data_IF_312086149277
#
_entry.id   IF_312086149277
#
_cell.length_a   1.000
_cell.length_b   1.000
_cell.length_c   1.000
_cell.angle_alpha   90.00
_cell.angle_beta   90.00
_cell.angle_gamma   90.00
#
_symmetry.space_group_name_H-M   'P 1'
#
loop_
_entity.id
_entity.type
_entity.pdbx_description
1 polymer ?
#
# COMPACT_ATOMS: atom_id res chain seq x y z
N UNK A 1 18.64 -7.29 1.72
CA UNK A 1 17.73 -7.78 0.75
C UNK A 1 16.61 -8.91 0.94
N UNK A 2 15.66 -8.21 1.81
CA UNK A 2 14.72 -8.87 1.51
C UNK A 2 12.98 -9.15 0.70
N UNK A 3 13.36 -10.14 0.17
CA UNK A 3 12.00 -10.05 -0.85
C UNK A 3 10.87 -10.31 -0.27
N UNK A 4 9.94 -9.56 -0.52
CA UNK A 4 8.38 -9.82 -0.41
C UNK A 4 8.02 -11.20 -0.89
N UNK A 5 7.27 -12.00 0.27
CA UNK A 5 6.39 -13.36 0.09
C UNK A 5 5.40 -13.03 -0.03
N UNK A 6 4.90 -13.21 -1.78
CA UNK A 6 3.47 -12.91 -1.90
C UNK A 6 3.04 -14.18 -2.85
N UNK A 7 1.39 -14.88 -2.80
CA UNK A 7 0.42 -15.48 -3.08
C UNK A 7 -0.10 -14.99 -4.42
N UNK A 8 0.04 -15.44 -4.99
CA UNK A 8 -1.28 -15.34 -6.22
C UNK A 8 -2.23 -16.51 -6.15
N UNK A 9 -3.04 -16.05 -5.68
CA UNK A 9 -4.32 -16.32 -5.79
C UNK A 9 -5.61 -16.29 -7.21
N UNK A 10 -5.41 -17.72 -7.69
CA UNK A 10 -5.30 -17.99 -8.90
C UNK A 10 -7.23 -18.03 -9.26
N UNK A 11 -7.31 -16.78 -9.55
CA UNK A 11 -8.85 -17.04 -9.67
C UNK A 11 -8.99 -15.63 -10.74
N UNK A 12 -9.12 -16.11 -12.32
CA UNK A 12 -9.56 -15.19 -13.58
C UNK A 12 -8.92 -13.86 -13.50
N UNK A 13 -8.41 -13.75 -12.82
CA UNK A 13 -8.11 -12.09 -12.48
C UNK A 13 -6.38 -12.62 -11.71
N UNK A 14 -5.66 -11.13 -12.47
CA UNK A 14 -4.10 -11.44 -11.82
C UNK A 14 -4.12 -11.02 -9.97
N UNK A 15 -4.63 -11.78 -8.99
CA UNK A 15 -4.46 -10.96 -8.11
C UNK A 15 -2.87 -11.65 -7.27
N UNK A 16 -2.61 -10.54 -6.68
CA UNK A 16 -1.26 -10.40 -6.04
C UNK A 16 -1.63 -9.88 -4.13
N UNK A 17 -1.12 -10.80 -3.32
CA UNK A 17 -1.07 -10.46 -2.03
C UNK A 17 0.09 -10.39 -1.26
N UNK A 18 0.84 -9.60 -0.35
CA UNK A 18 2.02 -10.03 0.23
C UNK A 18 2.37 -9.09 1.47
N UNK A 19 3.19 -8.89 1.87
CA UNK A 19 3.84 -8.31 2.44
C UNK A 19 4.76 -7.32 2.44
N UNK A 20 4.63 -5.83 2.51
CA UNK A 20 5.56 -5.12 1.74
C UNK A 20 6.15 -3.68 2.89
N UNK A 21 7.52 -3.57 2.95
CA UNK A 21 7.95 -2.65 3.68
C UNK A 21 8.05 -1.40 2.88
N UNK A 22 7.37 -0.05 3.65
CA UNK A 22 7.63 0.68 3.50
C UNK A 22 8.25 2.08 4.38
N UNK A 23 8.67 2.64 3.57
CA UNK A 23 9.03 4.27 4.67
C UNK A 23 7.60 5.41 4.59
N UNK A 24 7.47 5.85 5.68
CA UNK A 24 6.18 6.73 5.92
C UNK A 24 7.10 7.92 5.65
N UNK A 25 6.61 8.77 4.08
CA UNK A 25 7.42 9.84 4.03
C UNK A 25 7.08 11.11 4.41
N UNK A 26 5.48 10.55 4.23
CA UNK A 26 4.81 12.03 4.51
C UNK A 26 3.18 11.78 5.45
N UNK A 27 3.15 12.75 6.61
CA UNK A 27 1.45 12.69 7.05
C UNK A 27 1.06 13.89 6.73
N UNK A 28 -0.45 13.68 6.35
CA UNK A 28 -1.13 14.49 5.28
C UNK A 28 -2.16 14.56 6.28
N UNK A 29 -2.62 15.79 7.18
CA UNK A 29 -3.82 16.32 8.46
C UNK A 29 -5.20 15.83 7.72
N UNK A 30 -5.89 16.02 8.12
CA UNK A 30 -7.71 15.46 7.50
C UNK A 30 -7.34 16.96 6.73
N UNK A 31 -8.37 16.56 6.03
CA UNK A 31 -9.09 17.27 4.83
C UNK A 31 -10.66 17.49 4.60
N UNK A 32 -10.90 17.98 3.96
CA UNK A 32 -12.61 18.33 3.41
C UNK A 32 -12.46 17.89 1.93
N UNK A 33 -12.99 17.47 1.34
CA UNK A 33 -13.51 16.54 0.36
C UNK A 33 -14.85 16.48 -0.10
N UNK A 34 -15.34 17.32 -1.40
CA UNK A 34 -16.91 16.93 -1.10
C UNK A 34 -17.73 17.13 -0.91
N UNK A 35 -17.63 17.80 0.86
CA UNK A 35 -18.86 17.80 2.02
C UNK A 35 -18.51 16.67 3.61
N UNK A 36 -17.43 16.02 2.91
CA UNK A 36 -17.32 14.70 3.61
C UNK A 36 -15.38 15.34 4.59
N UNK A 37 -15.55 14.71 6.06
CA UNK A 37 -14.02 15.13 6.10
C UNK A 37 -13.19 13.60 6.20
N UNK A 38 -12.14 13.57 5.54
CA UNK A 38 -11.07 12.64 5.19
C UNK A 38 -10.27 12.53 6.64
N UNK A 39 -10.27 11.47 6.98
CA UNK A 39 -8.91 10.80 7.87
C UNK A 39 -7.43 11.66 7.53
N UNK A 40 -6.64 11.62 8.73
CA UNK A 40 -5.45 12.31 8.43
C UNK A 40 -5.20 10.89 7.56
N UNK A 41 -3.76 11.09 6.71
CA UNK A 41 -3.62 10.20 5.64
C UNK A 41 -1.97 10.07 5.47
N UNK A 42 -1.35 8.63 5.09
CA UNK A 42 0.03 8.71 5.53
C UNK A 42 0.42 8.09 4.18
N UNK A 43 1.45 8.62 3.85
CA UNK A 43 2.36 8.51 2.43
C UNK A 43 3.44 7.74 2.15
N UNK A 44 3.31 6.64 1.54
CA UNK A 44 4.58 5.26 1.75
C UNK A 44 5.01 5.73 0.55
N UNK A 45 6.51 5.36 0.63
CA UNK A 45 7.33 5.32 -0.33
C UNK A 45 8.26 3.57 0.12
N UNK A 46 8.10 2.91 -1.42
CA UNK A 46 8.54 1.69 -1.07
C UNK A 46 10.06 1.61 -0.72
N UNK A 47 10.47 0.98 0.36
CA UNK A 47 12.08 0.66 0.91
C UNK A 47 12.51 -0.85 0.71
N UNK A 48 11.83 -1.59 -0.30
CA UNK A 48 12.11 -2.64 -0.61
C UNK A 48 11.69 -3.30 -1.83
N UNK A 49 12.75 -4.73 -2.66
CA UNK A 49 12.12 -4.76 -4.08
C UNK A 49 10.74 -5.76 -3.44
N UNK A 50 10.05 -5.47 -5.16
CA UNK A 50 8.74 -5.95 -5.21
C UNK A 50 9.20 -6.79 -6.59
N UNK A 51 8.36 -8.25 -6.70
CA UNK A 51 8.23 -8.85 -7.81
C UNK A 51 7.59 -8.27 -9.71
N UNK A 52 8.42 -8.33 -10.13
CA UNK A 52 7.76 -7.56 -11.58
C UNK A 52 6.49 -7.62 -12.08
N UNK A 53 5.52 -8.65 -11.43
CA UNK A 53 4.31 -8.59 -11.55
C UNK A 53 2.98 -7.52 -10.42
N UNK A 54 4.39 -7.08 -9.66
CA UNK A 54 3.55 -5.63 -8.83
C UNK A 54 3.88 -4.52 -9.38
N UNK A 55 2.51 -3.59 -10.38
CA UNK A 55 3.13 -2.81 -10.90
C UNK A 55 2.47 -1.66 -10.23
N UNK A 56 3.35 -0.14 -10.33
CA UNK A 56 2.42 1.59 -9.54
C UNK A 56 2.99 1.06 -8.31
N UNK A 57 3.10 -0.03 -7.41
CA UNK A 57 3.51 0.40 -5.73
C UNK A 57 4.62 1.29 -5.33
N UNK A 58 5.27 2.15 -6.39
CA UNK A 58 6.44 3.08 -5.90
C UNK A 58 6.22 3.97 -4.98
N UNK A 59 4.69 4.44 -4.82
CA UNK A 59 4.44 5.30 -3.61
C UNK A 59 2.85 5.31 -3.72
N UNK A 60 2.42 5.12 -2.18
CA UNK A 60 1.11 4.70 -1.97
C UNK A 60 0.62 5.55 -0.51
N UNK A 61 -0.58 5.50 -0.29
CA UNK A 61 -1.26 6.08 0.21
C UNK A 61 -2.52 4.81 1.37
N UNK A 62 -2.29 5.39 2.84
CA UNK A 62 -3.01 4.98 3.75
C UNK A 62 -3.63 5.67 4.62
N UNK A 63 -4.96 5.40 4.83
CA UNK A 63 -5.11 5.91 6.43
C UNK A 63 -4.64 5.87 7.59
N UNK A 64 -4.40 6.43 8.24
CA UNK A 64 -3.45 6.46 9.59
C UNK A 64 -3.89 5.39 11.01
N UNK A 65 -5.29 5.31 10.32
CA UNK A 65 -5.55 4.25 11.96
C UNK A 65 -5.10 2.84 11.47
N UNK A 66 -4.93 2.37 9.70
CA UNK A 66 -4.10 1.09 9.42
C UNK A 66 -2.48 1.36 10.24
N UNK A 67 -1.97 2.01 10.75
CA UNK A 67 -0.68 1.88 11.66
C UNK A 67 -0.38 2.11 13.17
N UNK A 68 0.60 1.39 13.30
CA UNK A 68 0.98 1.69 14.87
C UNK A 68 0.58 2.78 15.67
N UNK A 69 0.51 2.80 16.91
CA UNK A 69 -0.06 4.47 17.68
C UNK A 69 1.49 5.25 17.53
N UNK A 70 1.64 6.33 17.48
CA UNK A 70 2.83 6.94 17.27
C UNK A 70 3.10 7.17 15.95
N UNK A 71 2.67 6.69 14.63
CA UNK A 71 3.55 6.39 13.18
C UNK A 71 4.38 8.10 13.30
N UNK A 72 5.78 8.19 12.53
CA UNK A 72 6.04 9.27 12.47
C UNK A 72 6.95 9.58 10.42
N UNK A 73 7.38 10.57 10.18
CA UNK A 73 7.73 10.11 9.04
C UNK A 73 9.36 9.91 9.18
N UNK A 74 9.75 9.22 8.40
CA UNK A 74 10.72 8.07 8.74
C UNK A 74 11.07 7.09 8.95
N UNK A 75 9.45 6.78 9.32
CA UNK A 75 9.27 5.06 10.48
C UNK A 75 9.72 4.10 9.09
N UNK A 76 9.82 3.00 9.45
CA UNK A 76 9.69 1.89 8.34
C UNK A 76 8.42 0.62 9.24
N UNK A 77 7.71 0.69 8.37
CA UNK A 77 6.90 0.20 8.62
C UNK A 77 6.51 -1.41 7.61
N UNK A 78 5.88 -2.35 7.88
CA UNK A 78 5.94 -3.47 7.06
C UNK A 78 3.94 -3.44 6.83
N UNK A 79 3.57 -3.59 5.42
CA UNK A 79 1.75 -3.83 5.79
C UNK A 79 1.87 -5.02 4.62
N UNK A 80 0.32 -4.92 4.81
CA UNK A 80 0.00 -5.97 4.23
C UNK A 80 -0.61 -5.42 2.61
N UNK A 81 -0.55 -5.65 1.90
CA UNK A 81 -0.65 -4.88 0.09
C UNK A 81 -1.60 -6.14 -0.72
N UNK A 82 -2.84 -6.04 -0.60
CA UNK A 82 -3.45 -6.42 -1.97
C UNK A 82 -3.52 -5.41 -3.38
N UNK A 83 -3.39 -6.33 -4.35
CA UNK A 83 -3.14 -5.50 -5.93
C UNK A 83 -3.85 -6.74 -6.55
N UNK A 84 -5.15 -5.84 -7.16
CA UNK A 84 -6.27 -6.64 -7.97
C UNK A 84 -6.08 -5.69 -9.42
N UNK A 85 -6.39 -6.41 -10.39
CA UNK A 85 -6.46 -6.43 -12.02
C UNK A 85 -7.65 -7.16 -12.25
N UNK A 86 -8.69 -6.60 -11.64
CA UNK A 86 -10.13 -7.16 -11.86
C UNK A 86 -10.71 -7.29 -12.93
N UNK A 87 -10.31 -6.38 -13.99
CA UNK A 87 -10.62 -5.88 -15.52
C UNK A 87 -10.02 -6.81 -17.07
N UNK A 88 -8.63 -7.24 -16.24
CA UNK A 88 -8.42 -7.81 -17.68
C UNK A 88 -8.13 -7.08 -18.84
N UNK A 89 -8.56 -6.22 -18.65
CA UNK A 89 -8.00 -5.26 -20.03
C UNK A 89 -6.91 -4.68 -19.61
N UNK A 90 -6.14 -4.92 -21.02
CA UNK A 90 -4.94 -4.19 -21.24
C UNK A 90 -4.71 -2.58 -21.31
N UNK A 91 -3.97 -1.71 -19.72
CA UNK A 91 -3.96 -0.73 -19.98
C UNK A 91 -4.79 0.04 -18.73
N UNK A 92 -5.61 -0.47 -17.85
CA UNK A 92 -5.78 -0.03 -16.51
C UNK A 92 -4.59 -0.04 -15.17
N UNK A 93 -4.31 0.65 -14.96
CA UNK A 93 -3.66 0.59 -13.81
C UNK A 93 -4.25 -0.46 -12.54
N UNK A 94 -3.30 -1.43 -11.62
CA UNK A 94 -4.04 -1.85 -10.53
C UNK A 94 -4.43 -1.47 -9.53
N UNK A 95 -5.68 -1.72 -9.24
CA UNK A 95 -5.91 -1.08 -8.11
C UNK A 95 -5.06 -2.01 -6.75
N UNK A 96 -4.68 -1.17 -6.23
CA UNK A 96 -3.41 -0.84 -4.81
C UNK A 96 -4.64 -1.19 -3.27
N UNK A 97 -4.58 -1.81 -2.86
CA UNK A 97 -5.20 -1.75 -1.30
C UNK A 97 -4.21 -1.67 -0.44
N UNK A 98 -3.78 -0.99 0.70
CA UNK A 98 -3.10 -1.42 2.04
C UNK A 98 -3.84 -1.52 3.03
N UNK A 99 -3.62 -2.35 3.71
CA UNK A 99 -4.22 -3.10 4.50
C UNK A 99 -3.25 -2.74 5.81
N UNK A 100 -3.63 -3.37 7.28
CA UNK A 100 -2.96 -3.40 8.37
C UNK A 100 -1.47 -3.06 8.21
N UNK A 101 -0.58 -2.06 8.68
CA UNK A 101 0.73 -2.11 8.82
C UNK A 101 1.23 -2.41 10.37
N UNK A 102 2.33 -3.05 10.58
CA UNK A 102 3.05 -2.61 11.65
C UNK A 102 4.88 -2.70 11.98
N UNK A 103 5.13 -2.10 12.94
CA UNK A 103 6.63 -2.05 12.69
C UNK A 103 7.50 -3.22 11.91
N UNK A 104 8.34 -2.36 11.04
CA UNK A 104 9.40 -3.71 10.64
C UNK A 104 10.28 -3.93 10.66
#
# INVERSE_FOLDING_TARGET
>A
MVLALGFALAGCGSEWEGEVRFEVTRIAPPYESMGERKPEHVVLALDQEVPDSVRGLQTTGADIDQFPEGVAVGDRVLCRVRQSDDNGLDGVDPTTTVGPCREA
#
